data_IF_676821074093
#
_entry.id   IF_676821074093
#
_cell.length_a   1.000
_cell.length_b   1.000
_cell.length_c   1.000
_cell.angle_alpha   90.00
_cell.angle_beta   90.00
_cell.angle_gamma   90.00
#
_symmetry.space_group_name_H-M   'P 1'
#
loop_
_entity.id
_entity.type
_entity.pdbx_description
1 polymer ?
#
# COMPACT_ATOMS: atom_id res chain seq x y z
N UNK A 1 -20.01 -18.79 1.19
CA UNK A 1 -19.23 -18.24 2.13
C UNK A 1 -18.74 -16.69 1.64
N UNK A 2 -19.17 -15.96 2.32
CA UNK A 2 -19.12 -14.79 2.21
C UNK A 2 -17.47 -14.17 2.34
N UNK A 3 -16.60 -13.85 1.89
CA UNK A 3 -15.60 -13.30 2.20
C UNK A 3 -15.19 -12.22 3.15
N UNK A 4 -14.63 -12.37 4.26
CA UNK A 4 -14.33 -12.09 5.77
C UNK A 4 -13.15 -10.54 5.15
N UNK A 5 -13.20 -10.30 4.23
CA UNK A 5 -11.47 -9.25 3.49
C UNK A 5 -12.25 -8.25 4.21
N UNK A 6 -11.14 -6.95 5.59
CA UNK A 6 -11.58 -5.88 5.62
C UNK A 6 -11.67 -4.94 4.34
N UNK A 7 -12.52 -4.06 5.33
CA UNK A 7 -12.72 -3.17 3.98
C UNK A 7 -11.53 -1.96 4.13
N UNK A 8 -11.50 -1.66 2.53
CA UNK A 8 -10.23 -0.74 2.23
C UNK A 8 -10.92 0.92 3.14
N UNK A 9 -9.87 0.99 3.65
CA UNK A 9 -9.90 2.14 4.89
C UNK A 9 -9.14 3.72 4.62
N UNK A 10 -8.97 3.82 3.07
CA UNK A 10 -8.12 5.06 2.62
C UNK A 10 -8.95 6.91 2.71
N UNK A 11 -8.58 7.39 3.27
CA UNK A 11 -9.46 8.60 3.34
C UNK A 11 -8.66 9.90 2.76
N UNK A 12 -8.80 10.89 2.47
CA UNK A 12 -8.43 12.33 1.84
C UNK A 12 -7.99 13.24 2.80
N UNK A 13 -6.80 13.42 2.89
CA UNK A 13 -6.40 14.97 3.33
C UNK A 13 -4.89 15.10 2.71
N UNK A 14 -4.07 15.95 1.91
CA UNK A 14 -3.35 15.98 1.02
C UNK A 14 -2.09 16.02 2.14
N UNK A 15 -0.91 15.60 1.55
CA UNK A 15 0.62 16.40 1.80
C UNK A 15 1.86 15.80 1.22
N UNK A 16 2.24 15.96 -0.32
CA UNK A 16 3.68 15.53 -0.10
C UNK A 16 3.81 13.99 -0.86
N UNK A 17 4.73 14.18 -1.82
CA UNK A 17 5.66 14.50 -3.24
C UNK A 17 5.30 14.43 -4.62
N UNK A 18 5.74 15.30 -5.41
CA UNK A 18 6.49 16.11 -6.60
C UNK A 18 6.12 15.01 -7.70
N UNK A 19 4.24 14.54 -8.02
CA UNK A 19 3.55 14.66 -9.46
C UNK A 19 2.36 15.19 -8.99
N UNK A 20 1.66 15.99 -8.75
CA UNK A 20 0.35 16.19 -8.43
C UNK A 20 -0.55 15.61 -9.31
N UNK A 21 -0.72 13.93 -9.28
CA UNK A 21 -1.71 13.35 -10.68
C UNK A 21 -2.89 12.75 -9.67
N UNK A 22 -4.05 13.73 -9.73
CA UNK A 22 -5.08 13.57 -9.57
C UNK A 22 -6.09 12.03 -9.99
N UNK A 23 -6.39 11.34 -8.62
CA UNK A 23 -7.27 10.18 -8.61
C UNK A 23 -8.32 10.10 -9.64
N UNK A 24 -8.66 9.89 -11.04
CA UNK A 24 -9.99 10.16 -11.68
C UNK A 24 -11.08 9.08 -11.40
N UNK A 25 -10.63 8.11 -11.85
CA UNK A 25 -11.59 6.82 -11.35
C UNK A 25 -10.72 5.36 -10.77
N UNK A 26 -11.59 4.80 -10.01
CA UNK A 26 -11.16 3.61 -9.14
C UNK A 26 -11.68 2.72 -9.91
N UNK A 27 -11.07 1.53 -10.63
CA UNK A 27 -11.97 0.39 -10.76
C UNK A 27 -11.26 -0.63 -10.07
N UNK A 28 -12.18 -2.04 -10.88
CA UNK A 28 -11.81 -3.28 -9.94
C UNK A 28 -10.03 -3.60 -9.85
N UNK A 29 -9.57 -3.35 -11.04
CA UNK A 29 -8.32 -4.45 -11.70
C UNK A 29 -7.01 -2.40 -11.88
N UNK A 30 -7.60 -1.46 -11.87
CA UNK A 30 -6.41 0.01 -12.03
C UNK A 30 -6.95 0.98 -10.94
N UNK A 31 -6.27 1.72 -11.07
CA UNK A 31 -6.32 2.86 -10.23
C UNK A 31 -6.40 3.72 -12.24
N UNK A 32 -6.92 4.91 -12.32
CA UNK A 32 -6.84 5.87 -13.40
C UNK A 32 -6.80 7.65 -12.87
N UNK A 33 -5.35 7.88 -12.85
CA UNK A 33 -4.94 8.91 -12.89
C UNK A 33 -4.77 10.48 -14.16
N UNK A 34 -4.64 11.51 -14.00
CA UNK A 34 -4.40 12.05 -15.08
C UNK A 34 -3.07 11.70 -15.87
N UNK A 35 -2.12 10.68 -15.72
CA UNK A 35 -0.80 10.78 -15.97
C UNK A 35 -1.35 9.40 -16.78
N UNK A 36 -2.20 8.12 -15.94
CA UNK A 36 -2.72 7.27 -16.94
C UNK A 36 -3.55 6.37 -16.06
N UNK A 37 -3.04 5.19 -16.53
CA UNK A 37 -3.85 3.71 -15.62
C UNK A 37 -2.45 2.86 -15.08
N UNK A 38 -2.76 2.71 -14.01
CA UNK A 38 -2.51 1.96 -12.80
C UNK A 38 -2.72 0.60 -13.03
N UNK A 39 -2.18 -0.53 -13.42
CA UNK A 39 -2.72 -1.71 -13.12
C UNK A 39 -2.62 -2.57 -11.92
N UNK A 40 -3.82 -2.94 -11.00
CA UNK A 40 -2.98 -3.42 -10.15
C UNK A 40 -2.52 -4.54 -9.96
N UNK A 41 -1.68 -4.99 -8.69
CA UNK A 41 -1.17 -6.27 -8.57
C UNK A 41 -1.91 -6.70 -7.60
N UNK A 42 -2.86 -7.95 -8.30
CA UNK A 42 -3.57 -8.46 -7.11
C UNK A 42 -2.59 -9.93 -6.76
N UNK A 43 -1.56 -10.18 -7.07
CA UNK A 43 -0.92 -11.05 -6.77
C UNK A 43 -0.14 -11.02 -5.75
N UNK A 44 0.63 -9.31 -5.69
CA UNK A 44 1.49 -8.88 -4.64
C UNK A 44 1.34 -7.73 -3.70
N UNK A 45 0.31 -7.97 -2.60
CA UNK A 45 0.19 -6.86 -1.68
C UNK A 45 0.72 -7.18 -0.68
N UNK A 46 1.27 -6.00 -0.15
CA UNK A 46 2.09 -5.97 1.32
C UNK A 46 1.01 -5.62 2.48
N UNK A 47 1.44 -5.67 3.67
CA UNK A 47 1.18 -5.26 4.97
C UNK A 47 1.83 -4.44 5.89
N UNK A 48 1.70 -3.17 6.27
CA UNK A 48 2.32 -2.79 7.72
C UNK A 48 1.70 -2.57 8.52
N UNK A 49 2.54 -3.01 9.53
CA UNK A 49 2.63 -2.93 10.77
C UNK A 49 2.99 -1.73 11.70
N UNK A 50 1.86 -0.91 11.98
CA UNK A 50 2.97 0.47 12.28
C UNK A 50 2.22 0.93 13.53
N UNK A 51 3.43 1.53 14.66
CA UNK A 51 2.96 2.06 16.16
C UNK A 51 2.09 3.35 16.37
N UNK A 52 1.18 3.34 17.03
CA UNK A 52 0.60 4.70 17.45
C UNK A 52 0.86 6.11 17.26
N UNK A 53 2.50 5.94 17.58
CA UNK A 53 3.59 7.06 17.17
C UNK A 53 3.47 7.40 15.87
N UNK A 54 3.52 6.81 15.16
CA UNK A 54 3.68 6.92 13.78
C UNK A 54 2.64 7.32 12.97
N UNK A 55 1.01 7.27 13.67
CA UNK A 55 -0.14 8.09 13.37
C UNK A 55 -0.59 9.37 13.68
N UNK A 56 0.29 9.18 14.64
CA UNK A 56 0.79 10.62 14.89
C UNK A 56 1.58 11.62 14.22
N UNK A 57 2.70 10.87 13.91
CA UNK A 57 3.95 11.82 13.79
C UNK A 57 3.79 11.75 11.97
N UNK A 58 2.83 10.89 11.39
CA UNK A 58 2.47 11.37 10.09
C UNK A 58 1.49 11.84 9.20
N UNK A 59 0.39 12.12 10.47
CA UNK A 59 -1.01 12.18 10.57
C UNK A 59 -1.95 11.72 9.71
N UNK A 60 -1.54 9.97 9.80
CA UNK A 60 -2.55 8.83 8.94
C UNK A 60 -3.90 8.84 9.42
N UNK A 61 -4.45 8.40 8.29
CA UNK A 61 -6.07 8.56 8.57
C UNK A 61 -6.27 6.75 8.98
N UNK A 62 -6.55 6.79 9.97
CA UNK A 62 -6.95 5.16 10.65
C UNK A 62 -8.78 4.93 10.31
N UNK A 63 -9.13 3.89 9.87
CA UNK A 63 -10.38 3.65 9.90
C UNK A 63 -10.40 2.68 11.68
N UNK A 64 -11.48 3.37 12.57
CA UNK A 64 -11.46 3.34 14.04
C UNK A 64 -11.75 1.81 14.19
N UNK A 65 -12.62 0.86 13.49
CA UNK A 65 -12.67 -0.14 13.90
C UNK A 65 -12.38 -1.46 12.86
N UNK A 66 -10.59 -1.16 12.90
CA UNK A 66 -10.17 -1.98 12.30
C UNK A 66 -9.34 -2.73 13.31
N UNK A 67 -9.47 -4.08 12.95
CA UNK A 67 -8.79 -4.90 13.84
C UNK A 67 -7.03 -5.63 13.86
N UNK A 68 -6.00 -5.01 13.76
CA UNK A 68 -5.00 -5.35 14.11
C UNK A 68 -4.71 -6.35 14.28
N UNK A 69 -5.15 -7.44 15.55
CA UNK A 69 -5.43 -8.72 15.62
C UNK A 69 -5.85 -9.84 14.60
N UNK A 70 -6.42 -9.44 13.56
CA UNK A 70 -7.23 -10.19 12.88
C UNK A 70 -6.17 -10.03 11.33
N UNK A 71 -5.66 -8.94 11.25
CA UNK A 71 -4.61 -8.81 10.40
C UNK A 71 -3.74 -9.34 10.63
N UNK A 72 -2.57 -9.38 11.47
CA UNK A 72 -1.79 -10.06 12.34
C UNK A 72 -2.05 -12.14 12.14
N UNK A 73 -3.38 -12.30 13.08
CA UNK A 73 -3.66 -13.38 12.50
C UNK A 73 -3.35 -14.33 11.32
N UNK A 74 -4.30 -13.59 9.85
CA UNK A 74 -3.82 -13.44 8.28
C UNK A 74 -2.55 -13.67 8.18
N UNK A 75 -1.58 -12.88 8.79
CA UNK A 75 -0.51 -12.94 8.01
C UNK A 75 0.86 -14.71 8.55
N UNK A 76 -0.04 -15.56 8.90
CA UNK A 76 0.80 -16.67 9.14
C UNK A 76 2.03 -16.72 9.75
N UNK A 77 2.26 -15.88 10.71
CA UNK A 77 3.37 -15.66 11.96
C UNK A 77 3.08 -16.48 13.00
N UNK A 78 5.09 -16.66 13.03
CA UNK A 78 4.89 -17.56 14.66
C UNK A 78 4.13 -16.86 16.30
N UNK A 79 3.87 -17.97 16.51
CA UNK A 79 3.30 -17.35 17.99
C UNK A 79 4.21 -16.20 18.76
N UNK A 80 5.63 -16.73 18.32
CA UNK A 80 6.27 -15.30 19.24
C UNK A 80 5.95 -14.07 18.48
N UNK A 81 6.70 -14.25 17.25
CA UNK A 81 6.32 -13.05 16.28
C UNK A 81 4.91 -12.25 16.28
N UNK A 82 3.83 -12.96 16.50
CA UNK A 82 2.40 -12.44 16.60
C UNK A 82 2.49 -12.22 18.11
N UNK A 83 2.93 -12.53 19.32
CA UNK A 83 2.79 -11.84 20.31
C UNK A 83 3.78 -10.69 20.13
N UNK A 84 4.86 -10.58 19.50
CA UNK A 84 5.73 -9.45 19.52
C UNK A 84 5.01 -8.15 18.80
N UNK A 85 4.14 -8.47 17.82
CA UNK A 85 3.16 -7.18 16.80
C UNK A 85 2.15 -6.93 17.30
N UNK A 86 1.52 -7.84 18.30
CA UNK A 86 0.66 -7.11 19.38
C UNK A 86 0.75 -6.50 20.48
N UNK A 87 2.22 -6.20 20.60
CA UNK A 87 2.81 -5.72 21.68
C UNK A 87 2.98 -4.10 21.00
N UNK A 88 3.56 -4.40 20.11
CA UNK A 88 4.46 -3.27 19.07
C UNK A 88 3.80 -2.45 18.55
N UNK A 89 2.60 -2.66 17.70
CA UNK A 89 1.99 -2.14 16.54
C UNK A 89 0.90 -1.92 17.09
N UNK A 90 0.22 -0.23 16.60
CA UNK A 90 -1.89 -0.27 17.06
C UNK A 90 -2.22 -0.54 15.67
N UNK A 91 -1.88 -0.45 14.40
CA UNK A 91 -2.39 -0.40 13.55
C UNK A 91 -1.59 -1.00 12.25
N UNK A 92 -2.80 -1.93 11.64
CA UNK A 92 -2.40 -2.49 10.15
C UNK A 92 -3.07 -1.13 8.93
N UNK A 93 -1.94 -0.91 8.02
CA UNK A 93 -2.53 -0.54 6.72
C UNK A 93 -1.89 -1.22 5.27
N UNK A 94 -2.90 -2.12 4.69
CA UNK A 94 -2.64 -2.67 3.59
C UNK A 94 -2.29 -1.60 2.31
N UNK A 95 -1.11 -2.29 1.86
CA UNK A 95 -0.49 -1.66 0.61
C UNK A 95 -0.80 -2.00 -0.55
N UNK A 96 -1.62 -1.94 -1.23
CA UNK A 96 -1.40 -1.91 -2.95
C UNK A 96 -0.13 -1.89 -4.34
N UNK A 97 -0.38 -2.54 -4.69
CA UNK A 97 1.23 -2.36 -5.71
C UNK A 97 0.64 -2.33 -7.46
N UNK A 98 1.28 -1.65 -8.02
CA UNK A 98 0.76 -1.58 -9.67
C UNK A 98 1.91 -3.19 -10.31
N UNK A 99 1.61 -3.68 -11.28
CA UNK A 99 1.96 -4.33 -11.62
C UNK A 99 2.90 -3.67 -13.26
N UNK A 100 1.80 -2.94 -13.87
CA UNK A 100 1.81 -2.28 -15.00
C UNK A 100 1.19 -0.57 -14.77
N UNK A 101 1.74 0.53 -16.35
CA UNK A 101 1.42 1.48 -16.22
C UNK A 101 1.44 1.71 -17.48
N UNK A 102 0.26 2.39 -18.21
CA UNK A 102 0.04 2.30 -19.48
C UNK A 102 -1.23 4.09 -19.06
N UNK A 103 -0.28 4.99 -20.67
CA UNK A 103 -1.12 6.00 -20.95
C UNK A 103 -2.38 6.02 -21.36
N UNK A 104 -2.40 5.19 -22.20
CA UNK A 104 -4.10 4.88 -23.12
C UNK A 104 -4.51 3.33 -22.39
N UNK A 105 -5.82 3.03 -22.04
CA UNK A 105 -6.47 1.88 -21.31
C UNK A 105 -6.03 0.77 -22.00
N UNK A 106 -6.07 0.81 -23.56
CA UNK A 106 -5.94 -0.34 -24.21
C UNK A 106 -4.33 -0.72 -24.48
N UNK A 107 -3.33 0.23 -24.12
CA UNK A 107 -1.93 0.88 -23.87
C UNK A 107 -1.07 -0.07 -23.50
N UNK A 108 -1.75 -1.64 -22.78
CA UNK A 108 -0.97 -2.74 -22.17
C UNK A 108 -0.62 -3.77 -23.31
N UNK A 109 1.13 -3.13 -23.40
CA UNK A 109 1.76 -4.38 -23.92
C UNK A 109 2.75 -5.24 -23.20
N UNK A 110 2.21 -6.29 -22.43
CA UNK A 110 3.23 -6.85 -21.18
C UNK A 110 4.48 -7.70 -21.71
N UNK A 111 4.32 -7.36 -23.55
CA UNK A 111 5.28 -8.29 -24.34
C UNK A 111 6.80 -7.52 -24.11
N UNK A 112 6.54 -6.38 -23.89
CA UNK A 112 7.32 -5.09 -24.45
C UNK A 112 8.37 -4.85 -23.18
N UNK A 113 8.47 -5.48 -22.27
CA UNK A 113 9.09 -5.25 -20.78
C UNK A 113 8.83 -3.60 -20.34
N UNK A 114 8.68 -2.91 -20.87
CA UNK A 114 8.77 -1.40 -20.46
C UNK A 114 7.44 -0.87 -19.41
N UNK A 115 6.27 -1.55 -19.21
CA UNK A 115 5.13 -1.47 -18.56
C UNK A 115 5.23 -1.06 -16.86
N UNK A 116 6.24 -1.44 -16.33
CA UNK A 116 6.81 -0.87 -15.09
C UNK A 116 7.50 0.47 -14.95
N UNK A 117 7.92 1.08 -15.52
CA UNK A 117 8.12 2.65 -15.49
C UNK A 117 6.61 3.41 -15.63
N UNK A 118 6.95 4.17 -14.41
CA UNK A 118 5.80 5.54 -14.37
C UNK A 118 6.38 7.01 -14.51
N UNK A 119 5.39 7.66 -14.32
CA UNK A 119 5.93 9.35 -14.34
C UNK A 119 6.50 9.12 -12.37
N UNK A 120 5.97 8.24 -11.47
CA UNK A 120 5.67 8.78 -10.34
C UNK A 120 7.12 7.66 -10.08
N UNK A 121 7.86 6.57 -10.61
CA UNK A 121 9.04 5.78 -10.70
C UNK A 121 8.75 4.84 -11.23
N UNK A 122 9.62 3.85 -11.07
CA UNK A 122 9.36 2.22 -11.20
C UNK A 122 8.74 1.70 -10.44
N UNK A 123 7.55 0.96 -10.88
CA UNK A 123 6.57 -0.45 -9.99
C UNK A 123 7.23 -0.61 -8.84
N UNK A 124 6.65 -0.91 -7.90
CA UNK A 124 7.51 -1.60 -6.54
C UNK A 124 8.43 -0.75 -6.15
N UNK A 125 8.91 0.06 -6.47
CA UNK A 125 10.10 1.22 -5.81
C UNK A 125 9.42 1.70 -4.51
N UNK A 126 10.32 2.04 -3.69
CA UNK A 126 9.78 2.62 -2.29
C UNK A 126 9.02 3.94 -2.47
N UNK A 127 9.55 4.65 -3.21
CA UNK A 127 8.46 5.92 -3.96
C UNK A 127 7.72 6.14 -4.63
N UNK A 128 6.85 4.85 -5.55
CA UNK A 128 6.25 4.59 -6.06
C UNK A 128 5.03 4.12 -4.88
N UNK A 129 5.43 3.30 -4.17
CA UNK A 129 4.79 2.59 -3.40
C UNK A 129 4.47 3.34 -2.66
N UNK A 130 5.18 4.59 -1.54
CA UNK A 130 4.84 5.25 -1.17
C UNK A 130 3.50 6.39 -1.61
N UNK A 131 3.59 6.91 -2.47
CA UNK A 131 2.95 8.00 -3.47
C UNK A 131 1.69 7.13 -3.88
N UNK A 132 1.66 5.92 -4.18
CA UNK A 132 0.74 4.98 -5.00
C UNK A 132 -0.33 4.59 -3.46
N UNK A 133 0.02 4.85 -2.40
CA UNK A 133 -0.36 4.14 -1.02
C UNK A 133 -1.33 5.57 -0.11
N UNK A 134 -0.27 6.76 -0.47
CA UNK A 134 -1.22 7.82 0.28
C UNK A 134 -0.44 7.78 1.53
N UNK A 135 0.80 7.52 1.64
CA UNK A 135 2.20 7.58 2.82
C UNK A 135 3.15 8.52 2.42
N UNK A 136 3.85 8.67 3.32
CA UNK A 136 4.87 9.56 3.07
C UNK A 136 6.25 8.24 2.68
N UNK A 137 6.98 8.57 2.31
CA UNK A 137 8.79 7.87 1.74
C UNK A 137 9.46 7.47 3.07
N UNK A 138 9.19 8.74 3.91
CA UNK A 138 9.95 8.48 5.03
C UNK A 138 9.22 7.69 6.24
N UNK A 139 8.16 7.29 6.30
CA UNK A 139 7.30 6.39 6.81
C UNK A 139 7.77 4.44 6.38
N UNK A 140 8.14 4.45 5.11
CA UNK A 140 8.93 3.16 4.52
C UNK A 140 10.18 2.85 5.37
N UNK A 141 10.54 4.28 5.80
CA UNK A 141 12.11 4.16 5.95
C UNK A 141 12.47 3.77 7.72
N UNK A 142 10.91 3.86 8.25
CA UNK A 142 11.19 3.92 9.69
C UNK A 142 12.10 2.21 10.50
N UNK A 143 12.66 2.68 11.67
CA UNK A 143 12.78 1.20 11.91
C UNK A 143 12.12 0.32 12.33
N UNK A 144 12.09 -0.91 12.41
CA UNK A 144 11.29 -2.23 13.40
C UNK A 144 10.50 -1.63 14.42
N UNK A 145 11.02 -0.89 15.46
CA UNK A 145 10.55 -0.46 16.43
C UNK A 145 8.72 -0.20 16.05
N UNK A 146 9.19 0.84 15.16
CA UNK A 146 7.50 1.56 14.44
C UNK A 146 7.06 0.64 13.39
N UNK A 147 7.54 0.25 12.63
CA UNK A 147 7.07 -0.15 11.18
C UNK A 147 7.42 -1.57 11.11
N UNK A 148 6.60 -2.24 10.61
CA UNK A 148 7.40 -3.63 10.66
C UNK A 148 6.46 -4.06 8.99
N UNK A 149 7.09 -4.41 7.89
CA UNK A 149 6.47 -4.90 6.64
C UNK A 149 6.79 -5.96 6.77
N UNK A 150 5.41 -6.77 6.21
CA UNK A 150 5.07 -8.24 5.72
C UNK A 150 4.42 -7.93 3.77
N UNK A 151 5.50 -9.11 3.58
CA UNK A 151 5.04 -9.01 1.88
C UNK A 151 5.33 -8.35 0.70
N UNK A 152 6.45 -7.27 0.82
CA UNK A 152 6.39 -6.41 -0.14
C UNK A 152 6.02 -6.99 -1.42
N UNK A 153 7.14 -7.66 -1.87
CA UNK A 153 6.51 -7.70 -3.26
C UNK A 153 7.35 -9.28 -3.41
N UNK A 154 7.02 -10.22 -2.32
CA UNK A 154 7.85 -11.52 -2.40
C UNK A 154 6.62 -12.20 -2.73
N UNK A 155 6.34 -12.77 -3.70
CA UNK A 155 5.83 -14.56 -4.24
C UNK A 155 6.44 -15.24 -3.38
#
# INVERSE_FOLDING_TARGET
MQSRQPQDNRGWEEKFYSIKDDLIEHAKDYSRYESGFYWYDHQHSGLFFISARMVDKYKLRMVSDDNLELWINDCGLNDHDRAECLRKFAYAIYIHHAEAFSITKDGLDFSSGTYTKTPHGECYSLEFVAWFNDVSVELLQEGDEDLKIISWCDG
#
